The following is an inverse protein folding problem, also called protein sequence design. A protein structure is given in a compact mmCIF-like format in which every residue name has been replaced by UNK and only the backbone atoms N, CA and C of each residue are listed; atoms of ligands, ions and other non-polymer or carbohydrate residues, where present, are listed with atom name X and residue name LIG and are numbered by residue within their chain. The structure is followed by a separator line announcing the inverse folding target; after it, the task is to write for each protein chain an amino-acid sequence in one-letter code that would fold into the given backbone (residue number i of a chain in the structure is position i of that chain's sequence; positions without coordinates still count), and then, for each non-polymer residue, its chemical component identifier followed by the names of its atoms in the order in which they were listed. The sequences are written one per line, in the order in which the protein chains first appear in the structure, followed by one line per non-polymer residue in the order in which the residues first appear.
data_IF_762113917618
#
_entry.id   IF_762113917618
#
_cell.length_a   1.000
_cell.length_b   1.000
_cell.length_c   1.000
_cell.angle_alpha   90.00
_cell.angle_beta   90.00
_cell.angle_gamma   90.00
#
_symmetry.space_group_name_H-M   'P 1'
#
loop_
_entity.id
_entity.type
_entity.pdbx_description
1 polymer ?
#
# COMPACT_ATOMS: atom_id res chain seq x y z
N UNK A 1 -9.90 -36.92 -5.18
CA UNK A 1 -8.34 -36.27 -5.97
C UNK A 1 -8.25 -34.96 -6.81
N UNK A 2 -9.63 -34.51 -7.73
CA UNK A 2 -9.44 -33.74 -8.31
C UNK A 2 -9.56 -32.33 -7.73
N UNK A 3 -10.78 -32.51 -6.38
CA UNK A 3 -10.41 -31.19 -6.49
C UNK A 3 -9.76 -30.36 -5.44
N UNK A 4 -8.76 -30.75 -4.77
CA UNK A 4 -7.60 -30.80 -4.06
C UNK A 4 -6.29 -30.14 -5.15
N UNK A 5 -6.22 -30.87 -6.25
CA UNK A 5 -5.57 -30.34 -7.28
C UNK A 5 -6.43 -29.10 -7.75
N UNK A 6 -7.05 -28.58 -8.15
CA UNK A 6 -7.69 -27.35 -8.67
C UNK A 6 -7.66 -26.66 -7.45
N UNK A 7 -7.43 -26.41 -6.25
CA UNK A 7 -7.95 -25.69 -4.88
C UNK A 7 -6.30 -25.46 -4.79
N UNK A 8 -4.99 -26.16 -5.04
CA UNK A 8 -3.88 -25.78 -4.81
C UNK A 8 -3.51 -25.18 -5.97
N UNK A 9 -3.79 -25.31 -7.58
CA UNK A 9 -3.61 -24.31 -8.75
C UNK A 9 -4.12 -22.87 -8.48
N UNK A 10 -5.24 -22.99 -8.00
CA UNK A 10 -5.92 -21.43 -8.08
C UNK A 10 -5.14 -20.63 -6.85
N UNK A 11 -5.04 -21.30 -6.09
CA UNK A 11 -3.55 -20.66 -4.89
C UNK A 11 -2.64 -19.87 -4.95
N UNK A 12 -1.86 -20.97 -5.83
CA UNK A 12 -0.43 -20.09 -6.64
C UNK A 12 -0.57 -19.19 -7.83
N UNK A 13 -1.60 -19.00 -8.85
CA UNK A 13 -1.95 -18.10 -9.59
C UNK A 13 -2.40 -16.70 -8.72
N UNK A 14 -2.98 -16.55 -7.82
CA UNK A 14 -3.04 -15.35 -6.62
C UNK A 14 -1.89 -15.31 -5.72
N UNK A 15 -0.60 -15.69 -5.59
CA UNK A 15 0.56 -15.50 -5.03
C UNK A 15 1.67 -15.19 -5.99
N UNK A 16 1.41 -15.64 -7.15
CA UNK A 16 1.92 -15.33 -8.39
C UNK A 16 1.76 -13.70 -8.88
N UNK A 17 0.27 -13.53 -8.78
CA UNK A 17 -0.44 -11.90 -9.42
C UNK A 17 0.09 -11.16 -8.08
N UNK A 18 -0.04 -11.40 -6.75
CA UNK A 18 -0.04 -10.55 -6.02
C UNK A 18 1.77 -10.11 -5.98
N UNK A 19 2.75 -11.11 -6.13
CA UNK A 19 4.09 -10.90 -6.06
C UNK A 19 4.24 -9.87 -7.25
N UNK A 20 3.73 -9.52 -8.40
CA UNK A 20 3.68 -9.02 -9.77
C UNK A 20 3.26 -7.10 -9.53
N UNK A 21 2.31 -7.04 -8.66
CA UNK A 21 1.86 -5.88 -8.26
C UNK A 21 2.40 -5.74 -7.02
N UNK A 22 3.19 -5.97 -6.04
CA UNK A 22 4.58 -5.69 -5.31
C UNK A 22 5.46 -4.94 -5.65
N UNK A 23 5.89 -5.65 -7.23
CA UNK A 23 7.25 -5.06 -7.96
C UNK A 23 7.18 -4.17 -8.36
N UNK A 24 5.71 -3.76 -9.43
CA UNK A 24 5.34 -2.75 -9.96
C UNK A 24 5.30 -1.20 -8.88
N UNK A 25 4.94 -1.54 -7.82
CA UNK A 25 4.71 -0.46 -7.22
C UNK A 25 5.87 0.31 -6.66
N UNK A 26 6.89 -0.74 -6.30
CA UNK A 26 8.46 -0.56 -5.78
C UNK A 26 9.31 0.25 -6.83
N UNK A 27 8.79 0.14 -8.24
CA UNK A 27 9.58 1.10 -9.11
C UNK A 27 8.82 2.06 -9.44
N UNK A 28 7.58 2.42 -9.97
CA UNK A 28 7.10 3.79 -9.43
C UNK A 28 7.56 4.53 -8.02
N UNK A 29 7.59 4.41 -7.27
CA UNK A 29 8.18 4.56 -5.65
C UNK A 29 9.38 5.40 -6.10
N UNK A 30 10.49 4.20 -6.92
CA UNK A 30 11.87 4.31 -6.88
C UNK A 30 12.43 5.64 -8.06
N UNK A 31 11.73 5.36 -8.67
CA UNK A 31 11.76 6.36 -10.23
C UNK A 31 10.99 7.83 -9.68
N UNK A 32 9.98 7.80 -8.63
CA UNK A 32 9.53 9.29 -8.26
C UNK A 32 10.49 9.56 -7.42
N UNK A 33 11.45 9.31 -6.47
CA UNK A 33 12.30 9.77 -6.17
C UNK A 33 13.63 10.52 -6.38
N UNK A 34 13.71 9.25 -7.55
CA UNK A 34 15.30 9.91 -8.34
C UNK A 34 14.44 11.30 -9.17
N UNK A 35 13.52 11.40 -9.73
CA UNK A 35 13.19 12.48 -10.19
C UNK A 35 12.84 13.75 -9.30
N UNK A 36 12.25 13.67 -8.01
CA UNK A 36 12.55 14.28 -6.77
C UNK A 36 13.98 14.82 -6.32
N UNK A 37 14.84 14.29 -6.48
CA UNK A 37 16.15 13.87 -6.18
C UNK A 37 16.53 15.02 -7.36
N UNK A 38 16.35 14.65 -8.76
CA UNK A 38 16.86 15.52 -9.68
C UNK A 38 16.42 16.98 -9.41
N UNK A 39 14.93 17.22 -9.49
CA UNK A 39 14.26 18.69 -9.11
C UNK A 39 14.99 19.46 -7.82
N UNK A 40 14.92 18.85 -6.94
CA UNK A 40 16.12 18.99 -5.58
C UNK A 40 17.28 19.56 -6.22
N UNK A 41 18.37 18.82 -6.39
CA UNK A 41 19.52 19.57 -7.47
C UNK A 41 19.27 20.62 -7.87
N UNK A 42 18.51 20.60 -8.84
CA UNK A 42 18.06 21.91 -9.70
C UNK A 42 17.83 22.83 -8.83
N UNK A 43 17.17 23.12 -8.06
CA UNK A 43 16.97 24.07 -7.07
C UNK A 43 18.12 24.45 -6.21
N UNK A 44 18.91 23.19 -5.86
CA UNK A 44 20.19 23.95 -5.24
C UNK A 44 21.37 24.55 -6.10
N UNK A 45 21.24 24.11 -7.24
CA UNK A 45 22.27 24.46 -8.31
C UNK A 45 21.81 25.87 -8.71
N UNK A 46 20.94 26.23 -8.86
CA UNK A 46 19.63 27.55 -9.52
C UNK A 46 19.85 28.84 -8.03
N UNK A 47 19.84 27.93 -6.73
CA UNK A 47 20.41 28.73 -5.86
C UNK A 47 21.36 29.37 -4.98
N UNK A 48 22.37 28.27 -5.52
CA UNK A 48 23.44 28.93 -5.57
C UNK A 48 24.58 29.60 -7.00
N UNK A 49 23.60 29.44 -7.85
CA UNK A 49 24.11 30.39 -8.92
C UNK A 49 23.20 31.58 -8.63
N UNK A 50 21.94 32.27 -8.20
CA UNK A 50 21.95 33.90 -7.90
C UNK A 50 22.34 33.99 -6.73
N UNK A 51 22.64 33.45 -5.24
CA UNK A 51 23.44 34.05 -4.51
C UNK A 51 25.16 34.31 -4.89
N UNK A 52 25.14 33.50 -6.37
CA UNK A 52 27.05 33.94 -6.29
C UNK A 52 27.30 34.87 -7.78
N UNK A 53 25.78 34.82 -8.19
CA UNK A 53 25.87 35.77 -9.72
C UNK A 53 25.85 37.12 -9.50
N UNK A 54 25.15 37.54 -8.64
CA UNK A 54 24.38 39.28 -8.43
C UNK A 54 25.18 39.60 -7.84
N UNK A 55 25.68 39.63 -6.46
CA UNK A 55 26.78 40.24 -5.91
C UNK A 55 27.09 39.45 -5.41
N UNK A 56 28.54 40.16 -5.64
CA UNK A 56 30.16 39.79 -4.93
C UNK A 56 29.74 39.66 -3.31
N UNK A 57 28.67 38.95 -2.64
CA UNK A 57 28.79 38.55 -1.22
C UNK A 57 29.90 37.61 -1.18
N UNK A 58 30.78 38.22 -0.32
CA UNK A 58 31.29 36.88 0.52
C UNK A 58 30.99 36.12 1.37
N UNK A 59 30.30 35.09 0.69
CA UNK A 59 29.25 34.12 1.08
C UNK A 59 30.86 33.44 2.32
N UNK A 60 31.06 33.58 3.94
CA UNK A 60 31.90 33.05 4.38
C UNK A 60 31.61 31.65 4.53
N UNK A 61 33.03 30.94 4.54
CA UNK A 61 33.34 29.80 4.10
C UNK A 61 32.10 28.79 4.99
N UNK A 62 32.25 28.99 6.18
CA UNK A 62 30.72 28.91 7.28
C UNK A 62 29.94 28.73 7.18
N UNK A 63 29.26 29.48 6.42
CA UNK A 63 27.63 30.01 6.05
C UNK A 63 27.14 28.35 5.26
N UNK A 64 27.79 28.32 4.41
CA UNK A 64 27.79 27.72 3.16
C UNK A 64 27.67 26.43 3.84
N UNK A 65 28.68 25.65 5.09
CA UNK A 65 29.10 24.61 5.48
C UNK A 65 27.82 24.54 6.71
N UNK A 66 27.10 25.53 6.74
CA UNK A 66 26.28 25.53 7.90
C UNK A 66 24.98 25.07 6.82
N UNK A 67 24.81 26.02 5.74
CA UNK A 67 23.64 25.39 4.90
C UNK A 67 23.81 23.82 4.41
N UNK A 68 24.82 23.68 4.17
CA UNK A 68 24.90 21.88 3.66
C UNK A 68 24.94 21.19 4.98
N UNK A 69 24.97 21.34 6.47
CA UNK A 69 24.72 20.65 7.18
C UNK A 69 23.46 20.51 7.71
N UNK A 70 22.36 21.85 7.46
CA UNK A 70 20.99 22.04 7.51
C UNK A 70 20.38 20.83 6.27
N UNK A 71 20.86 21.15 5.20
CA UNK A 71 20.60 20.44 4.34
C UNK A 71 20.61 18.35 4.22
N UNK A 72 21.97 18.38 4.92
CA UNK A 72 22.15 16.85 5.09
C UNK A 72 21.31 16.34 6.54
N UNK A 73 20.87 17.30 7.23
CA UNK A 73 20.43 16.94 8.70
C UNK A 73 18.87 16.85 8.00
N UNK A 74 17.92 18.20 7.24
CA UNK A 74 17.28 17.19 7.01
C UNK A 74 16.47 16.00 6.25
N UNK A 75 17.64 15.92 5.36
CA UNK A 75 17.54 14.53 4.77
C UNK A 75 17.46 13.33 5.36
N UNK A 76 18.58 13.37 6.54
CA UNK A 76 18.41 12.31 7.59
C UNK A 76 17.34 11.79 8.12
N UNK A 77 16.32 13.19 8.57
CA UNK A 77 15.13 13.53 9.48
C UNK A 77 14.15 12.86 8.78
N UNK A 78 14.04 13.00 7.24
CA UNK A 78 13.09 12.35 6.13
C UNK A 78 13.61 10.86 6.11
N UNK A 79 14.56 10.12 5.86
CA UNK A 79 14.72 9.12 5.65
C UNK A 79 14.34 8.18 6.82
N UNK A 80 14.59 9.21 8.51
CA UNK A 80 14.87 8.13 9.44
C UNK A 80 12.93 7.99 9.60
N UNK A 81 12.33 9.20 8.97
CA UNK A 81 10.50 8.83 9.24
C UNK A 81 10.24 7.92 8.28
N UNK A 82 10.78 8.02 6.96
CA UNK A 82 10.41 6.45 6.37
C UNK A 82 10.54 5.11 7.05
N UNK A 83 11.55 4.97 7.47
CA UNK A 83 12.00 3.53 8.31
C UNK A 83 11.37 3.44 9.04
N UNK A 84 10.84 4.13 9.95
CA UNK A 84 10.00 3.92 11.14
C UNK A 84 8.29 3.63 10.83
N UNK A 85 7.74 4.42 9.77
CA UNK A 85 6.96 4.25 9.44
C UNK A 85 6.85 3.14 8.39
N UNK A 86 7.51 2.58 8.06
CA UNK A 86 7.71 0.99 7.59
C UNK A 86 7.55 0.31 8.53
N UNK A 87 8.31 -0.03 9.86
CA UNK A 87 8.07 -0.18 10.55
C UNK A 87 6.91 -0.52 11.51
N UNK A 88 6.07 0.65 11.70
CA UNK A 88 5.00 0.43 11.84
C UNK A 88 3.65 -0.29 11.27
N UNK A 89 3.70 -0.40 10.13
CA UNK A 89 3.07 -1.11 9.09
C UNK A 89 3.56 -2.41 8.97
N UNK A 90 4.63 -2.50 9.35
CA UNK A 90 5.10 -4.02 8.99
C UNK A 90 4.27 -5.18 10.72
N UNK A 91 4.53 -4.04 11.82
CA UNK A 91 3.85 -4.32 13.40
C UNK A 91 2.18 -4.59 12.97
N UNK A 92 1.75 -3.78 12.30
CA UNK A 92 0.07 -3.98 11.91
C UNK A 92 -0.24 -5.60 10.58
N UNK A 93 0.38 -5.58 10.13
CA UNK A 93 0.05 -6.69 9.02
C UNK A 93 0.49 -8.14 9.94
N UNK A 94 1.46 -8.15 10.99
CA UNK A 94 1.58 -9.57 11.58
C UNK A 94 0.31 -9.50 12.78
N UNK A 95 -0.52 -8.44 13.27
CA UNK A 95 -1.76 -8.81 14.04
C UNK A 95 -3.02 -9.30 13.09
N UNK A 96 -2.84 -8.53 11.76
CA UNK A 96 -4.31 -9.59 11.39
C UNK A 96 -3.52 -10.91 10.87
N UNK A 97 -2.32 -11.11 10.91
CA UNK A 97 -2.22 -12.91 10.22
C UNK A 97 -2.57 -13.85 10.92
N UNK A 98 -2.20 -13.49 12.65
CA UNK A 98 -1.66 -14.07 13.72
C UNK A 98 -3.11 -14.03 14.75
N UNK A 99 -4.41 -13.64 14.15
CA UNK A 99 -5.49 -14.59 14.92
C UNK A 99 -5.67 -15.30 14.22
N UNK A 100 -4.91 -16.64 15.02
CA UNK A 100 -5.45 -17.80 15.04
C UNK A 100 -7.13 -17.95 15.35
N UNK A 101 -8.01 -17.56 14.16
CA UNK A 101 -9.30 -17.96 14.87
C UNK A 101 -9.62 -19.38 14.74
N UNK A 102 -9.63 -20.05 15.68
CA UNK A 102 -10.13 -21.42 16.54
C UNK A 102 -11.60 -20.87 15.37
N UNK A 103 -11.22 -21.96 14.25
CA UNK A 103 -12.53 -21.85 13.47
C UNK A 103 -13.99 -22.83 14.43
N UNK A 104 -14.69 -22.17 14.76
CA UNK A 104 -15.92 -21.78 15.28
C UNK A 104 -16.34 -21.89 13.46
N UNK A 105 -16.34 -22.33 12.83
CA UNK A 105 -16.70 -22.41 11.36
C UNK A 105 -18.41 -21.87 11.49
N UNK A 106 -18.48 -20.86 11.39
CA UNK A 106 -19.99 -19.79 10.94
C UNK A 106 -19.81 -19.94 9.58
N UNK A 107 -19.67 -20.95 8.75
CA UNK A 107 -19.44 -20.84 7.48
C UNK A 107 -21.17 -20.03 6.84
N UNK A 108 -21.07 -19.20 7.05
CA UNK A 108 -22.18 -18.33 6.37
C UNK A 108 -22.56 -18.96 4.80
N UNK A 109 -23.93 -18.52 4.73
CA UNK A 109 -24.57 -19.68 3.82
C UNK A 109 -25.67 -18.85 3.02
N UNK A 110 -25.69 -19.19 1.72
CA UNK A 110 -26.36 -18.16 0.71
C UNK A 110 -28.34 -18.40 1.05
N UNK A 111 -28.74 -17.63 1.36
CA UNK A 111 -30.53 -17.57 1.43
C UNK A 111 -31.33 -18.60 0.76
N UNK A 112 -30.63 -18.36 -0.46
CA UNK A 112 -31.54 -19.34 -1.60
C UNK A 112 -31.03 -20.27 -1.68
N UNK A 113 -29.83 -20.74 -1.44
CA UNK A 113 -29.74 -21.97 -2.33
C UNK A 113 -28.86 -22.92 -1.65
N UNK A 114 -28.08 -22.10 -0.05
CA UNK A 114 -27.50 -23.17 1.02
C UNK A 114 -25.59 -22.62 0.47
N UNK A 115 -25.85 -22.63 -0.41
CA UNK A 115 -24.18 -22.57 -0.69
C UNK A 115 -23.56 -21.37 0.26
N UNK A 116 -22.39 -22.31 0.77
CA UNK A 116 -21.46 -22.16 1.56
C UNK A 116 -20.54 -20.63 0.86
N UNK A 117 -20.84 -19.46 1.69
CA UNK A 117 -20.04 -18.21 0.92
C UNK A 117 -18.87 -17.49 1.74
N UNK A 118 -18.19 -17.46 1.35
CA UNK A 118 -16.91 -16.44 2.04
C UNK A 118 -17.18 -15.17 2.86
N UNK A 119 -16.86 -14.82 4.22
CA UNK A 119 -16.40 -13.56 4.50
C UNK A 119 -16.86 -12.07 4.12
N UNK A 120 -16.04 -11.91 2.85
CA UNK A 120 -15.57 -10.98 1.59
C UNK A 120 -17.50 -10.88 1.07
N UNK A 121 -17.89 -11.80 1.00
CA UNK A 121 -19.03 -11.96 0.20
C UNK A 121 -20.69 -11.84 1.15
N UNK A 122 -20.40 -12.16 2.32
CA UNK A 122 -21.20 -11.96 3.45
C UNK A 122 -21.21 -10.12 3.87
N UNK A 123 -19.76 -9.68 4.15
CA UNK A 123 -19.96 -8.44 4.40
C UNK A 123 -20.26 -7.47 3.22
N UNK A 124 -20.25 -7.50 1.87
CA UNK A 124 -20.82 -7.25 1.13
C UNK A 124 -22.44 -7.24 0.71
N UNK A 125 -23.10 -8.00 1.17
CA UNK A 125 -24.34 -8.00 1.12
C UNK A 125 -25.00 -7.65 2.41
N UNK A 126 -24.42 -6.95 3.44
CA UNK A 126 -24.93 -6.68 5.07
C UNK A 126 -24.41 -5.20 4.51
N UNK A 127 -23.28 -4.34 4.31
CA UNK A 127 -22.98 -3.51 3.76
C UNK A 127 -24.29 -2.56 2.84
N UNK A 128 -24.69 -3.63 1.78
CA UNK A 128 -25.89 -3.05 0.74
C UNK A 128 -27.16 -3.60 1.48
N UNK A 129 -27.45 -3.25 2.47
CA UNK A 129 -29.02 -3.85 2.88
C UNK A 129 -30.11 -3.34 1.51
N UNK A 130 -29.85 -2.43 1.34
CA UNK A 130 -30.95 -1.49 0.18
C UNK A 130 -31.06 -2.68 -0.95
N UNK A 131 -30.20 -3.54 -1.36
CA UNK A 131 -30.08 -4.09 -2.45
C UNK A 131 -30.54 -5.89 -2.04
N UNK A 132 -30.01 -6.13 -0.46
CA UNK A 132 -30.20 -7.42 -0.43
C UNK A 132 -30.93 -7.89 0.86
N UNK A 133 -31.55 -6.85 0.91
CA UNK A 133 -32.83 -6.63 2.46
C UNK A 133 -31.76 -7.28 3.66
N UNK A 134 -30.90 -7.14 3.77
CA UNK A 134 -29.68 -7.58 5.13
C UNK A 134 -29.64 -8.70 4.57
N UNK A 135 -30.12 -9.79 3.84
CA UNK A 135 -30.06 -11.23 3.48
C UNK A 135 -28.34 -11.90 2.85
N UNK A 136 -28.27 -12.95 2.69
CA UNK A 136 -26.60 -12.92 2.28
C UNK A 136 -26.95 -13.98 0.99
N UNK A 137 -25.65 -13.54 -0.32
CA UNK A 137 -26.63 -13.83 -1.31
C UNK A 137 -24.86 -14.30 -2.06
N UNK A 138 -24.97 -15.80 -2.72
CA UNK A 138 -23.79 -15.89 -3.08
C UNK A 138 -23.63 -15.14 -4.75
N UNK A 139 -22.20 -15.25 -5.46
CA UNK A 139 -22.14 -14.61 -6.19
C UNK A 139 -23.19 -14.71 -7.42
N UNK A 140 -23.82 -16.28 -7.88
CA UNK A 140 -24.49 -16.46 -8.66
C UNK A 140 -25.76 -14.99 -8.44
N UNK A 141 -26.53 -15.45 -7.49
CA UNK A 141 -27.96 -14.52 -6.83
C UNK A 141 -27.45 -13.50 -6.33
N UNK A 142 -26.77 -12.95 -6.46
CA UNK A 142 -26.50 -11.34 -6.25
C UNK A 142 -26.11 -10.58 -7.67
N UNK A 143 -26.20 -11.41 -8.86
CA UNK A 143 -26.18 -10.67 -10.05
C UNK A 143 -27.91 -10.63 -10.32
N UNK A 144 -28.10 -11.91 -9.84
CA UNK A 144 -30.02 -12.06 -10.39
C UNK A 144 -30.84 -10.67 -9.31
N UNK A 145 -30.41 -10.56 -8.48
CA UNK A 145 -30.76 -9.58 -7.75
C UNK A 145 -30.68 -8.37 -7.90
N UNK A 146 -29.54 -7.87 -8.91
CA UNK A 146 -28.61 -6.68 -8.91
C UNK A 146 -29.34 -5.50 -10.20
N UNK A 147 -30.37 -6.77 -10.61
CA UNK A 147 -31.84 -6.38 -11.83
C UNK A 147 -32.71 -5.37 -11.53
#
# INVERSE_FOLDING_TARGET
MTLLYYKSKQKRDDIMKRKKLTISTFLFSALGLIVMFKIFIYVIEHFVFQVTGENGLKVDESDLNIAFVIVVVLLLIRISYVIVKDKMVSANKVKYTNINVEETSESFACAECGKKVSEKVRDYCLERQNKFAGQVYCYDHQKMIST
#
